data_IF_588055412288
#
_entry.id   IF_588055412288
#
_cell.length_a   1.000
_cell.length_b   1.000
_cell.length_c   1.000
_cell.angle_alpha   90.00
_cell.angle_beta   90.00
_cell.angle_gamma   90.00
#
_symmetry.space_group_name_H-M   'P 1'
#
loop_
_entity.id
_entity.type
_entity.pdbx_description
1 polymer ?
#
# COMPACT_ATOMS: atom_id res chain seq x y z
N UNK A 1 0.87 -2.44 62.44
CA UNK A 1 0.50 -1.65 63.07
C UNK A 1 -1.16 -0.90 62.55
N UNK A 2 -2.04 -1.39 63.05
CA UNK A 2 -3.61 -1.06 62.49
C UNK A 2 -3.64 0.73 63.14
N UNK A 3 -4.43 1.22 62.01
CA UNK A 3 -5.92 2.12 62.72
C UNK A 3 -6.37 2.52 61.41
N UNK A 4 -7.59 2.16 61.06
CA UNK A 4 -9.24 2.57 61.44
C UNK A 4 -9.32 3.37 60.83
N UNK A 5 -10.53 3.17 60.37
CA UNK A 5 -11.86 4.09 59.73
C UNK A 5 -12.01 5.08 60.60
N UNK A 6 -13.17 6.30 60.28
CA UNK A 6 -14.53 6.32 60.62
C UNK A 6 -15.12 8.10 60.28
N UNK A 7 -15.75 8.08 60.00
CA UNK A 7 -17.20 8.99 59.78
C UNK A 7 -17.15 10.24 60.07
N UNK A 8 -17.04 11.22 59.45
CA UNK A 8 -18.34 12.42 60.21
C UNK A 8 -19.82 12.73 59.08
N UNK A 9 -20.74 12.74 59.45
CA UNK A 9 -21.87 12.84 59.31
C UNK A 9 -22.45 13.92 59.83
N UNK A 10 -23.15 14.93 59.32
CA UNK A 10 -24.51 15.58 59.22
C UNK A 10 -23.99 17.36 59.01
N UNK A 11 -24.79 18.37 58.78
CA UNK A 11 -25.66 19.27 59.71
C UNK A 11 -26.58 19.78 57.59
N UNK A 12 -27.56 19.12 57.82
CA UNK A 12 -28.17 20.36 56.79
C UNK A 12 -28.75 21.83 57.24
N UNK A 13 -28.93 22.81 56.07
CA UNK A 13 -29.76 23.95 56.32
C UNK A 13 -30.49 24.25 54.93
N UNK A 14 -31.71 23.97 54.84
CA UNK A 14 -32.53 24.22 53.75
C UNK A 14 -32.71 25.96 53.30
N UNK A 15 -32.82 25.91 52.66
CA UNK A 15 -33.13 27.43 52.28
C UNK A 15 -34.15 27.38 50.58
N UNK A 16 -35.33 27.21 50.68
CA UNK A 16 -35.80 27.68 50.10
C UNK A 16 -36.20 29.15 49.16
N UNK A 17 -35.89 28.97 48.15
CA UNK A 17 -36.09 30.74 47.10
C UNK A 17 -36.77 30.13 45.78
N UNK A 18 -37.70 30.28 45.57
CA UNK A 18 -38.99 30.64 44.96
C UNK A 18 -38.15 30.52 43.09
N UNK A 19 -38.89 29.73 41.95
CA UNK A 19 -38.98 29.71 40.92
C UNK A 19 -38.72 31.39 40.02
N UNK A 20 -38.28 30.68 38.65
CA UNK A 20 -38.09 31.28 37.65
C UNK A 20 -37.80 30.32 36.40
N UNK A 21 -38.89 30.01 35.62
CA UNK A 21 -39.15 28.79 34.62
C UNK A 21 -38.52 29.53 33.23
N UNK A 22 -37.36 29.95 33.25
CA UNK A 22 -36.51 30.19 31.78
C UNK A 22 -36.04 28.92 31.28
N UNK A 23 -36.63 28.02 30.31
CA UNK A 23 -36.17 26.82 29.80
C UNK A 23 -35.14 27.26 29.02
N UNK A 24 -33.89 27.32 29.22
CA UNK A 24 -32.70 27.56 28.29
C UNK A 24 -32.48 26.48 27.75
N UNK A 25 -33.03 26.06 26.19
CA UNK A 25 -33.11 24.89 26.02
C UNK A 25 -31.20 25.38 25.31
N UNK A 26 -30.67 24.49 26.52
CA UNK A 26 -29.45 24.06 25.89
C UNK A 26 -29.34 23.37 24.08
N UNK A 27 -28.73 23.91 23.16
CA UNK A 27 -28.32 22.80 22.00
C UNK A 27 -28.14 21.85 22.25
N UNK A 28 -29.26 20.61 21.61
CA UNK A 28 -28.76 19.47 22.12
C UNK A 28 -27.08 19.13 21.35
N UNK A 29 -26.61 18.73 22.05
CA UNK A 29 -24.98 18.07 21.81
C UNK A 29 -25.57 17.23 20.60
N UNK A 30 -26.00 17.08 19.30
CA UNK A 30 -25.82 16.11 18.03
C UNK A 30 -25.09 15.19 19.04
N UNK A 31 -25.91 14.14 19.19
CA UNK A 31 -24.65 12.84 19.77
C UNK A 31 -24.44 12.48 18.27
N UNK A 32 -22.47 12.61 18.26
CA UNK A 32 -21.73 12.60 17.10
C UNK A 32 -22.11 10.71 17.17
N UNK A 33 -22.60 10.16 16.08
CA UNK A 33 -22.81 8.85 15.74
C UNK A 33 -21.49 7.76 15.57
N UNK A 34 -21.77 7.00 16.85
CA UNK A 34 -20.53 6.38 17.32
C UNK A 34 -19.23 6.24 15.67
N UNK A 35 -18.51 6.82 15.65
CA UNK A 35 -17.41 6.63 14.77
C UNK A 35 -17.42 4.73 14.35
N UNK A 36 -17.66 4.06 13.07
CA UNK A 36 -17.17 2.87 12.86
C UNK A 36 -15.63 2.70 13.04
N UNK A 37 -15.09 1.97 13.86
CA UNK A 37 -13.74 1.46 13.87
C UNK A 37 -13.61 0.33 11.81
N UNK A 38 -12.68 0.83 11.88
CA UNK A 38 -11.96 0.58 10.69
C UNK A 38 -10.66 -0.45 11.01
N UNK A 39 -10.08 -1.44 10.93
CA UNK A 39 -8.96 -1.86 11.04
C UNK A 39 -8.28 -1.82 9.67
N UNK A 40 -7.16 -0.74 9.86
CA UNK A 40 -6.44 -0.65 8.61
C UNK A 40 -4.84 -1.48 8.67
N UNK A 41 -4.77 -2.30 7.54
CA UNK A 41 -3.25 -2.61 7.30
C UNK A 41 -2.16 -2.00 6.26
N UNK A 42 -1.22 -1.49 7.06
CA UNK A 42 -0.59 -0.02 6.17
C UNK A 42 0.86 -0.90 6.14
N UNK A 43 1.54 0.25 5.77
CA UNK A 43 3.34 0.25 5.95
C UNK A 43 3.71 1.68 5.18
N UNK A 44 5.40 1.42 5.28
CA UNK A 44 6.05 2.85 4.34
C UNK A 44 6.10 3.02 3.12
N UNK A 45 5.30 1.73 2.69
CA UNK A 45 4.95 2.02 1.53
C UNK A 45 4.24 2.93 0.48
N UNK A 46 4.23 3.61 -0.68
CA UNK A 46 3.70 4.53 -1.35
C UNK A 46 2.51 3.93 -0.88
N UNK A 47 1.92 2.73 -1.48
CA UNK A 47 0.33 2.64 -1.61
C UNK A 47 -0.72 3.24 -0.74
N UNK A 48 0.21 3.22 1.02
CA UNK A 48 -0.25 3.35 2.06
C UNK A 48 -0.07 5.02 2.37
N UNK A 49 0.10 5.95 1.44
CA UNK A 49 -0.03 6.82 2.11
C UNK A 49 -1.73 7.79 1.94
N UNK A 50 -2.00 7.74 0.97
CA UNK A 50 -3.32 8.22 0.98
C UNK A 50 -3.99 7.62 2.05
N UNK A 51 -4.33 6.95 2.70
CA UNK A 51 -4.46 6.13 4.02
C UNK A 51 -4.08 7.04 5.30
N UNK A 52 -2.91 7.22 5.45
CA UNK A 52 -2.10 7.46 6.00
C UNK A 52 -2.01 9.34 6.58
N UNK A 53 -2.42 9.86 5.47
CA UNK A 53 -2.96 11.12 5.05
C UNK A 53 -4.07 11.61 5.45
N UNK A 54 -5.20 10.67 5.52
CA UNK A 54 -6.66 10.98 5.23
C UNK A 54 -6.46 10.45 6.77
N UNK A 55 -5.75 9.70 7.64
CA UNK A 55 -5.91 9.58 9.04
C UNK A 55 -5.53 10.70 9.73
N UNK A 56 -3.83 11.18 9.24
CA UNK A 56 -3.46 12.44 10.14
C UNK A 56 -3.90 13.79 10.27
N UNK A 57 -4.35 13.66 9.07
CA UNK A 57 -5.42 15.29 8.69
C UNK A 57 -6.86 15.17 9.63
N UNK A 58 -7.11 14.25 9.96
CA UNK A 58 -8.46 14.02 10.79
C UNK A 58 -9.92 13.85 9.88
N UNK A 59 -9.28 13.50 8.26
CA UNK A 59 -10.33 13.52 7.51
C UNK A 59 -11.16 12.02 7.59
N UNK A 60 -11.01 10.84 8.37
CA UNK A 60 -11.92 9.76 8.01
C UNK A 60 -12.59 9.81 9.66
N UNK A 61 -11.76 10.81 10.58
CA UNK A 61 -12.85 11.30 11.92
C UNK A 61 -14.03 12.05 11.45
N UNK A 62 -13.93 13.04 10.45
CA UNK A 62 -14.56 14.00 10.01
C UNK A 62 -15.65 13.24 9.05
N UNK A 63 -15.56 12.35 8.66
CA UNK A 63 -16.50 11.25 7.78
C UNK A 63 -17.33 9.83 8.32
N UNK A 64 -17.26 9.95 10.32
CA UNK A 64 -17.29 9.34 11.37
C UNK A 64 -16.75 7.95 11.16
N UNK A 65 -15.21 8.00 10.82
CA UNK A 65 -14.61 6.52 10.51
C UNK A 65 -13.16 6.90 11.74
N UNK A 66 -13.00 5.69 12.48
CA UNK A 66 -12.02 5.34 13.70
C UNK A 66 -11.09 4.75 12.63
N UNK A 67 -9.99 5.52 12.04
CA UNK A 67 -9.25 4.42 11.19
C UNK A 67 -7.96 3.99 12.30
N UNK A 68 -8.03 2.57 12.80
CA UNK A 68 -6.66 1.73 13.43
C UNK A 68 -5.64 1.47 12.82
N UNK A 69 -4.81 1.63 12.77
CA UNK A 69 -3.54 1.97 11.60
C UNK A 69 -2.76 0.66 12.50
N UNK A 70 -2.57 -0.89 11.61
CA UNK A 70 -1.54 -1.92 11.85
C UNK A 70 -0.02 -1.74 10.72
N UNK A 71 0.82 -1.77 10.94
CA UNK A 71 1.36 -1.95 10.51
C UNK A 71 2.24 -3.34 10.48
N UNK A 72 2.65 -3.53 9.24
CA UNK A 72 2.86 -4.54 8.73
C UNK A 72 4.54 -4.75 7.48
N UNK A 73 5.30 -5.81 7.95
CA UNK A 73 6.43 -5.87 7.46
C UNK A 73 6.50 -5.96 6.33
N UNK A 74 5.26 -6.81 5.28
CA UNK A 74 5.33 -7.44 4.32
C UNK A 74 3.88 -7.33 4.02
N UNK A 75 3.26 -7.59 2.25
CA UNK A 75 2.19 -7.60 2.01
C UNK A 75 1.89 -9.00 2.24
N UNK A 76 2.40 -10.35 2.41
CA UNK A 76 1.85 -11.27 2.80
C UNK A 76 1.67 -11.75 4.33
N UNK A 77 2.18 -11.13 5.38
CA UNK A 77 1.83 -11.04 6.57
C UNK A 77 0.47 -9.85 6.80
N UNK A 78 0.33 -8.68 5.87
CA UNK A 78 -0.50 -8.23 6.17
C UNK A 78 -1.90 -9.03 5.26
N UNK A 79 -1.44 -9.68 4.21
CA UNK A 79 -3.04 -10.38 3.37
C UNK A 79 -3.21 -11.60 4.71
N UNK A 80 -2.52 -12.12 5.03
CA UNK A 80 -2.63 -13.34 6.68
C UNK A 80 -3.66 -12.79 7.45
N UNK A 81 -3.26 -11.47 7.86
CA UNK A 81 -3.75 -10.45 9.24
C UNK A 81 -5.86 -10.37 8.36
N UNK A 82 -5.84 -10.24 7.23
CA UNK A 82 -6.76 -10.31 6.43
C UNK A 82 -7.44 -11.28 6.65
N UNK A 83 -7.23 -12.23 6.11
CA UNK A 83 -7.26 -13.86 6.32
C UNK A 83 -7.90 -13.97 7.59
N UNK A 84 -7.40 -13.81 8.97
CA UNK A 84 -7.84 -13.72 10.15
C UNK A 84 -8.67 -13.32 10.59
N UNK A 85 -9.31 -12.17 9.92
CA UNK A 85 -10.42 -10.95 10.33
C UNK A 85 -9.76 -10.01 11.21
N UNK A 86 -7.80 -9.75 11.32
CA UNK A 86 -7.57 -8.59 11.98
C UNK A 86 -7.76 -7.49 11.48
N UNK A 87 -7.69 -7.45 10.15
CA UNK A 87 -7.79 -6.22 9.13
C UNK A 87 -9.00 -6.03 8.46
N UNK A 88 -9.72 -5.25 8.10
CA UNK A 88 -11.00 -4.74 7.02
C UNK A 88 -10.57 -4.64 5.96
N UNK A 89 -9.92 -3.18 5.94
CA UNK A 89 -9.31 -2.63 4.96
C UNK A 89 -7.75 -2.54 4.81
N UNK A 90 -7.33 -2.87 3.45
CA UNK A 90 -5.69 -2.64 3.05
C UNK A 90 -5.21 -2.00 1.81
N UNK A 91 -4.82 -1.44 1.77
CA UNK A 91 -3.67 -1.34 0.16
C UNK A 91 -2.62 -2.41 0.10
N UNK A 92 -2.74 -3.56 -0.38
CA UNK A 92 -1.56 -4.64 -0.55
C UNK A 92 -1.05 -4.85 -2.05
N UNK A 93 0.43 -5.06 -2.57
CA UNK A 93 1.01 -5.58 -3.58
C UNK A 93 0.05 -6.41 -4.03
N UNK A 94 -0.38 -6.91 -5.16
CA UNK A 94 -1.17 -7.74 -6.43
C UNK A 94 -0.60 -9.22 -6.19
N UNK A 95 0.58 -9.27 -6.13
CA UNK A 95 1.15 -10.20 -6.39
C UNK A 95 0.93 -11.53 -4.91
N UNK A 96 1.01 -11.03 -4.04
CA UNK A 96 0.30 -11.29 -2.97
C UNK A 96 -1.21 -11.74 -2.72
N UNK A 97 -1.81 -10.97 -3.25
CA UNK A 97 -3.35 -10.92 -3.61
C UNK A 97 -3.62 -12.06 -4.41
N UNK A 98 -2.83 -12.35 -5.20
CA UNK A 98 -2.80 -13.44 -6.27
C UNK A 98 -2.56 -14.72 -6.35
N UNK A 99 -0.91 -14.44 -5.27
CA UNK A 99 -0.69 -15.87 -5.10
C UNK A 99 -2.26 -16.56 -3.84
N UNK A 100 -3.27 -15.80 -3.32
CA UNK A 100 -3.90 -16.24 -1.98
C UNK A 100 -5.42 -16.64 -3.57
N UNK A 101 -5.45 -16.07 -4.57
CA UNK A 101 -6.68 -16.16 -5.45
C UNK A 101 -6.47 -17.47 -5.95
N UNK A 102 -5.15 -17.50 -6.60
CA UNK A 102 -4.63 -18.93 -6.90
C UNK A 102 -5.24 -19.98 -5.81
N UNK A 103 -4.96 -20.00 -4.76
CA UNK A 103 -5.63 -21.06 -3.70
C UNK A 103 -7.09 -20.75 -3.26
N UNK A 104 -7.97 -20.07 -4.19
CA UNK A 104 -9.35 -19.45 -4.10
C UNK A 104 -9.93 -19.32 -2.88
N UNK A 105 -8.69 -18.53 -2.05
CA UNK A 105 -9.09 -17.37 -1.31
C UNK A 105 -10.42 -16.08 -1.73
N UNK A 106 -11.66 -16.88 -0.62
CA UNK A 106 -12.32 -15.48 -1.56
C UNK A 106 -13.20 -14.41 -0.15
N UNK A 107 -12.12 -14.67 0.42
CA UNK A 107 -12.05 -13.74 2.14
C UNK A 107 -11.97 -12.00 1.99
N UNK A 108 -11.65 -11.49 0.84
CA UNK A 108 -11.32 -10.18 0.04
C UNK A 108 -11.96 -10.24 -1.20
N UNK A 109 -11.79 -8.63 -1.33
CA UNK A 109 -12.08 -8.39 -2.95
C UNK A 109 -11.16 -7.17 -3.06
N UNK A 110 -11.15 -6.65 -4.58
CA UNK A 110 -10.10 -5.68 -4.96
C UNK A 110 -11.54 -4.57 -4.92
N UNK A 111 -11.20 -3.34 -5.06
CA UNK A 111 -12.34 -2.31 -4.64
C UNK A 111 -11.94 -1.35 -5.19
N UNK A 112 -10.96 -1.09 -5.70
CA UNK A 112 -9.80 -0.04 -6.18
C UNK A 112 -8.46 0.14 -6.33
N UNK A 113 -8.00 0.82 -7.03
CA UNK A 113 -6.33 0.47 -7.31
C UNK A 113 -6.19 2.27 -7.21
N UNK A 114 -5.16 2.59 -6.53
CA UNK A 114 -4.72 3.76 -5.48
C UNK A 114 -3.83 4.51 -6.37
N UNK A 115 -2.85 4.11 -6.90
CA UNK A 115 -2.15 4.73 -8.41
C UNK A 115 -1.39 3.40 -9.59
N UNK A 116 -0.98 4.44 -10.34
CA UNK A 116 -0.02 3.59 -11.14
C UNK A 116 1.32 4.22 -11.14
N UNK A 117 2.79 3.62 -10.31
CA UNK A 117 3.70 3.58 -10.55
C UNK A 117 4.52 3.54 -11.85
N UNK A 118 6.17 4.55 -11.47
CA UNK A 118 6.76 3.86 -12.52
C UNK A 118 8.05 4.68 -12.11
N UNK A 119 9.38 4.46 -12.05
CA UNK A 119 10.82 4.91 -11.48
C UNK A 119 10.90 4.47 -9.76
N UNK A 120 10.09 3.93 -9.04
CA UNK A 120 10.27 4.13 -7.67
C UNK A 120 10.93 2.47 -7.97
N UNK A 121 10.74 1.56 -8.37
CA UNK A 121 11.56 0.51 -8.61
C UNK A 121 12.17 0.11 -9.84
N UNK A 122 13.21 -0.47 -9.57
CA UNK A 122 13.86 -0.82 -11.11
C UNK A 122 15.54 -1.86 -10.68
N UNK A 123 15.98 -2.09 -11.73
CA UNK A 123 17.63 -2.53 -11.57
C UNK A 123 18.98 -1.67 -11.75
N UNK A 124 19.58 -1.94 -10.80
CA UNK A 124 20.47 -1.12 -10.77
C UNK A 124 21.79 -1.97 -10.74
N UNK A 125 22.80 -1.36 -11.98
CA UNK A 125 24.09 -1.68 -11.91
C UNK A 125 25.14 -1.30 -11.93
N UNK A 126 26.49 -1.73 -11.47
CA UNK A 126 28.02 -1.03 -11.84
C UNK A 126 28.33 -0.42 -12.91
N UNK A 127 28.97 0.67 -12.36
CA UNK A 127 29.42 1.19 -13.93
C UNK A 127 30.36 0.52 -14.86
N UNK A 128 30.56 0.46 -16.32
CA UNK A 128 30.66 -0.48 -17.03
C UNK A 128 29.60 -1.81 -17.85
N UNK A 129 28.36 -1.57 -16.95
CA UNK A 129 27.32 -2.47 -17.47
C UNK A 129 26.70 -1.69 -18.11
N UNK A 130 26.56 -2.02 -19.87
CA UNK A 130 25.97 -0.33 -20.38
C UNK A 130 24.11 -1.47 -20.96
N UNK A 131 23.96 -2.53 -20.87
CA UNK A 131 23.23 -3.57 -21.07
C UNK A 131 22.41 -4.30 -20.73
N UNK A 132 21.45 -5.16 -20.71
CA UNK A 132 21.30 -6.37 -20.05
C UNK A 132 22.22 -7.53 -20.64
N UNK A 133 22.37 -7.19 -22.35
CA UNK A 133 23.28 -8.21 -21.85
C UNK A 133 24.60 -8.42 -21.36
N UNK A 134 25.22 -7.15 -20.69
CA UNK A 134 26.32 -6.77 -20.16
C UNK A 134 26.36 -7.61 -18.62
N UNK A 135 25.17 -8.56 -18.37
CA UNK A 135 24.98 -8.70 -16.94
C UNK A 135 24.99 -10.61 -17.25
N UNK A 136 25.40 -10.83 -18.25
CA UNK A 136 25.68 -11.96 -18.62
C UNK A 136 27.14 -12.71 -17.94
N UNK A 137 27.13 -13.78 -17.05
CA UNK A 137 27.96 -14.46 -16.12
C UNK A 137 28.06 -13.61 -14.72
N UNK A 138 27.59 -12.38 -14.67
CA UNK A 138 27.16 -11.78 -13.27
C UNK A 138 26.40 -12.19 -12.30
N UNK A 139 26.33 -11.83 -10.88
CA UNK A 139 25.92 -12.10 -9.94
C UNK A 139 24.48 -10.75 -10.03
N UNK A 140 23.48 -10.59 -9.79
CA UNK A 140 21.92 -10.09 -9.66
C UNK A 140 21.49 -10.04 -8.20
N UNK A 141 21.25 -9.67 -7.49
CA UNK A 141 20.62 -9.87 -5.84
C UNK A 141 19.00 -8.86 -5.92
N UNK A 142 18.18 -9.75 -5.56
CA UNK A 142 16.96 -9.26 -5.57
C UNK A 142 16.27 -10.03 -4.25
N UNK A 143 14.89 -9.48 -3.52
CA UNK A 143 14.36 -10.08 -2.57
C UNK A 143 13.20 -11.06 -3.48
N UNK A 144 13.55 -12.40 -3.25
CA UNK A 144 12.53 -13.08 -3.78
C UNK A 144 10.91 -13.05 -3.95
N UNK A 145 10.42 -13.24 -4.65
CA UNK A 145 8.57 -13.41 -4.51
C UNK A 145 8.12 -11.87 -4.39
N UNK A 146 8.97 -11.00 -4.75
CA UNK A 146 8.65 -9.62 -5.03
C UNK A 146 8.31 -9.07 -6.16
N UNK A 147 8.16 -7.50 -6.46
CA UNK A 147 7.95 -6.85 -7.75
C UNK A 147 8.96 -6.84 -8.18
N UNK A 148 10.55 -6.29 -7.78
CA UNK A 148 11.50 -6.19 -8.17
C UNK A 148 12.24 -7.93 -8.46
N UNK A 149 11.33 -8.82 -7.85
CA UNK A 149 12.01 -9.98 -8.55
C UNK A 149 11.31 -10.02 -10.16
N UNK A 150 10.38 -9.99 -10.10
CA UNK A 150 9.29 -9.94 -11.37
C UNK A 150 9.64 -9.20 -12.20
N UNK A 151 10.06 -8.09 -11.94
CA UNK A 151 10.79 -7.26 -13.05
C UNK A 151 12.08 -7.83 -13.67
N UNK A 152 12.76 -8.63 -12.97
CA UNK A 152 14.10 -9.04 -13.04
C UNK A 152 13.89 -10.10 -13.81
N UNK A 153 12.96 -11.12 -13.82
CA UNK A 153 12.28 -12.34 -14.15
C UNK A 153 11.70 -12.18 -15.91
N UNK A 154 11.20 -10.84 -15.92
CA UNK A 154 10.65 -9.92 -17.40
C UNK A 154 11.84 -9.64 -18.24
N UNK A 155 11.98 -9.07 -17.79
CA UNK A 155 14.07 -8.50 -18.45
C UNK A 155 14.78 -9.35 -18.87
N UNK A 156 15.22 -10.47 -18.36
CA UNK A 156 16.12 -11.42 -18.49
C UNK A 156 15.51 -12.43 -19.01
N UNK A 157 14.57 -12.64 -18.92
CA UNK A 157 13.43 -13.55 -19.89
C UNK A 157 13.44 -12.74 -21.15
N UNK A 158 12.97 -12.12 -21.76
CA UNK A 158 12.96 -11.25 -22.72
C UNK A 158 14.18 -10.86 -23.11
N UNK A 159 15.09 -10.36 -22.75
CA UNK A 159 16.97 -10.55 -23.26
C UNK A 159 17.35 -11.94 -23.90
N UNK A 160 16.66 -13.36 -23.42
CA UNK A 160 16.93 -14.59 -23.69
C UNK A 160 18.29 -15.09 -22.42
N UNK A 161 18.38 -14.01 -21.49
CA UNK A 161 18.98 -13.99 -20.56
C UNK A 161 18.81 -14.80 -19.06
N UNK A 162 18.01 -15.78 -18.85
CA UNK A 162 17.48 -16.35 -17.93
C UNK A 162 18.42 -17.58 -17.01
N UNK A 163 19.43 -17.70 -17.60
CA UNK A 163 20.10 -18.92 -17.71
C UNK A 163 21.22 -18.27 -17.53
N UNK A 164 21.81 -17.08 -17.68
CA UNK A 164 23.48 -16.83 -17.80
C UNK A 164 23.61 -15.90 -16.88
N UNK A 165 22.66 -15.10 -15.88
CA UNK A 165 22.56 -14.26 -14.76
C UNK A 165 22.70 -15.27 -13.96
N UNK A 166 23.45 -15.29 -12.35
CA UNK A 166 23.25 -15.77 -11.40
C UNK A 166 22.31 -14.65 -10.56
N UNK A 167 20.75 -15.17 -9.92
CA UNK A 167 20.33 -14.35 -9.78
C UNK A 167 20.03 -15.03 -7.82
N UNK A 168 20.21 -13.88 -7.03
CA UNK A 168 20.45 -14.59 -5.54
C UNK A 168 19.32 -13.83 -4.70
N UNK A 169 18.51 -14.50 -4.24
CA UNK A 169 17.92 -14.08 -2.89
C UNK A 169 18.58 -13.17 -1.87
N UNK A 170 18.69 -11.71 -1.89
CA UNK A 170 18.72 -11.28 -1.38
C UNK A 170 18.06 -10.17 -0.39
N UNK A 171 17.60 -10.28 0.76
CA UNK A 171 17.04 -9.11 1.46
C UNK A 171 16.90 -7.66 1.42
N UNK A 172 15.63 -6.90 0.75
CA UNK A 172 16.06 -5.70 0.64
C UNK A 172 16.87 -4.64 1.15
N UNK A 173 16.92 -4.47 2.30
CA UNK A 173 17.23 -3.68 3.42
C UNK A 173 18.91 -3.87 3.15
N UNK A 174 19.62 -5.18 2.53
CA UNK A 174 20.70 -5.76 2.83
C UNK A 174 21.86 -5.74 1.45
N UNK A 175 20.65 -5.26 0.30
CA UNK A 175 20.89 -5.00 -1.41
C UNK A 175 22.50 -4.06 -1.40
N UNK A 176 22.13 -2.70 -0.15
CA UNK A 176 23.53 -1.71 -0.65
C UNK A 176 24.80 -2.50 0.60
N UNK A 177 24.85 -3.33 1.11
CA UNK A 177 25.70 -4.08 1.92
C UNK A 177 26.51 -4.92 0.87
N UNK A 178 25.52 -5.64 0.15
CA UNK A 178 25.90 -6.98 -0.71
C UNK A 178 26.38 -6.22 -2.40
N UNK A 179 26.20 -4.86 -2.81
CA UNK A 179 26.83 -3.94 -3.76
C UNK A 179 27.94 -3.77 -2.83
N UNK A 180 27.98 -3.07 -2.06
CA UNK A 180 29.75 -2.16 -1.55
C UNK A 180 31.03 -3.53 -1.50
N UNK A 181 29.94 -4.62 -0.80
CA UNK A 181 31.17 -5.24 -0.58
C UNK A 181 31.37 -6.68 -1.77
N UNK A 182 30.98 -6.20 -2.79
CA UNK A 182 31.57 -7.04 -4.28
C UNK A 182 30.66 -8.27 -4.22
N UNK A 183 29.43 -8.38 -3.43
CA UNK A 183 28.94 -9.98 -3.27
C UNK A 183 27.77 -9.49 -4.09
N UNK A 184 27.42 -9.00 -5.00
CA UNK A 184 26.73 -8.27 -6.40
C UNK A 184 27.06 -7.56 -6.90
N UNK A 185 27.12 -7.83 -8.23
CA UNK A 185 27.24 -6.64 -9.56
C UNK A 185 25.90 -5.75 -9.65
N UNK A 186 24.69 -6.07 -9.33
CA UNK A 186 23.65 -5.74 -9.72
C UNK A 186 22.27 -5.85 -8.47
N UNK A 187 21.51 -5.03 -8.91
CA UNK A 187 20.52 -5.14 -7.79
C UNK A 187 19.33 -4.53 -8.01
N UNK A 188 18.36 -5.53 -7.93
CA UNK A 188 16.71 -4.95 -7.92
C UNK A 188 16.06 -4.77 -6.88
N UNK A 189 15.35 -3.49 -6.86
CA UNK A 189 15.28 -2.82 -5.09
C UNK A 189 13.90 -1.73 -5.76
N UNK A 190 13.14 -1.73 -5.15
CA UNK A 190 12.27 -0.73 -5.01
C UNK A 190 12.20 0.14 -3.19
N UNK A 191 11.70 1.94 -3.78
CA UNK A 191 11.72 2.70 -2.75
C UNK A 191 11.60 2.22 -1.10
N UNK A 192 12.60 2.27 -0.26
CA UNK A 192 13.24 3.36 -0.07
C UNK A 192 14.71 2.75 -0.65
N UNK A 193 15.28 1.73 -0.92
CA UNK A 193 16.16 1.13 -1.11
C UNK A 193 16.72 1.48 -2.42
N UNK A 194 15.14 1.36 -3.22
CA UNK A 194 15.77 2.08 -4.91
C UNK A 194 16.69 3.70 -5.11
N UNK A 195 16.36 4.45 -3.87
CA UNK A 195 16.97 5.92 -3.59
C UNK A 195 18.27 5.61 -3.34
N UNK A 196 18.55 4.86 -2.06
CA UNK A 196 19.70 4.24 -1.37
C UNK A 196 20.76 4.01 -2.52
N UNK A 197 20.57 2.95 -3.52
CA UNK A 197 21.46 2.48 -4.49
C UNK A 197 21.51 3.23 -5.17
N UNK A 198 20.31 4.31 -5.96
CA UNK A 198 20.38 5.20 -6.94
C UNK A 198 21.90 6.38 -6.16
N UNK A 199 21.73 6.93 -4.95
CA UNK A 199 22.68 7.88 -4.43
C UNK A 199 23.83 6.76 -4.37
N UNK A 200 24.28 6.13 -4.61
CA UNK A 200 25.69 5.03 -4.46
C UNK A 200 26.55 5.65 -5.36
N UNK A 201 27.97 5.71 -5.13
CA UNK A 201 29.27 6.39 -6.42
C UNK A 201 29.10 4.98 -7.26
N UNK A 202 29.56 4.57 -8.62
CA UNK A 202 29.89 3.69 -9.37
C UNK A 202 28.36 3.11 -9.71
N UNK A 203 27.29 3.15 -9.34
CA UNK A 203 25.85 2.84 -9.63
C UNK A 203 24.94 3.65 -10.05
N UNK A 204 24.26 2.97 -11.52
CA UNK A 204 23.59 3.33 -12.05
C UNK A 204 22.16 2.71 -12.58
N UNK A 205 21.02 2.99 -12.70
CA UNK A 205 19.91 2.74 -13.36
C UNK A 205 20.21 2.36 -14.65
N UNK A 206 19.88 0.83 -15.04
CA UNK A 206 19.78 0.02 -16.13
C UNK A 206 18.30 0.50 -16.48
N UNK A 207 17.46 -0.54 -15.63
CA UNK A 207 16.18 -0.75 -16.19
C UNK A 207 15.18 -0.19 -14.74
N UNK A 208 13.64 0.00 -15.43
CA UNK A 208 12.96 0.62 -13.79
C UNK A 208 11.63 0.35 -14.58
N UNK A 209 11.01 0.18 -13.66
CA UNK A 209 9.26 -0.55 -13.75
C UNK A 209 8.26 0.36 -15.22
N UNK A 210 8.98 0.98 -15.87
CA UNK A 210 8.49 0.95 -16.79
C UNK A 210 8.82 0.24 -18.07
N UNK A 211 9.44 -0.25 -17.90
CA UNK A 211 10.31 -1.20 -19.18
C UNK A 211 9.71 -2.47 -18.89
N UNK A 212 8.99 -3.15 -17.69
CA UNK A 212 8.05 -4.34 -17.62
C UNK A 212 7.15 -4.06 -18.98
N UNK A 213 7.20 -5.37 -19.37
CA UNK A 213 6.44 -5.56 -20.70
C UNK A 213 5.22 -5.53 -20.78
N UNK A 214 3.77 -5.47 -19.60
CA UNK A 214 2.61 -5.45 -19.53
C UNK A 214 2.67 -3.73 -18.77
N UNK A 215 3.90 -3.13 -19.01
CA UNK A 215 3.55 -1.89 -18.08
C UNK A 215 2.78 -0.88 -19.66
N UNK A 216 3.10 -1.01 -20.92
CA UNK A 216 3.33 -0.16 -22.06
C UNK A 216 2.38 -0.40 -22.75
N UNK A 217 1.13 -1.87 -22.11
CA UNK A 217 -0.34 -1.83 -23.23
C UNK A 217 -1.59 -1.49 -22.04
N UNK A 218 -0.87 -2.06 -20.31
CA UNK A 218 -1.66 -1.97 -19.85
C UNK A 218 -1.87 -0.94 -18.98
N UNK A 219 -0.40 -0.28 -18.60
CA UNK A 219 0.20 -0.01 -17.46
C UNK A 219 0.10 -0.23 -16.32
N UNK A 220 0.49 -1.75 -15.89
CA UNK A 220 0.73 -2.52 -14.86
C UNK A 220 1.86 -2.63 -14.86
N UNK A 221 2.41 -2.55 -13.89
CA UNK A 221 4.27 -2.80 -12.90
C UNK A 221 4.13 -3.70 -12.79
N UNK A 222 5.37 -4.16 -12.15
CA UNK A 222 5.56 -6.12 -11.69
C UNK A 222 4.88 -6.15 -10.53
N UNK A 223 4.40 -5.10 -9.69
CA UNK A 223 3.54 -5.27 -8.07
C UNK A 223 2.70 -4.02 -8.33
N UNK A 224 1.21 -4.06 -9.26
CA UNK A 224 1.10 -2.64 -8.50
C UNK A 224 -0.14 -3.11 -7.28
N UNK A 225 -0.28 -1.77 -6.89
CA UNK A 225 -1.10 -1.94 -5.41
C UNK A 225 -2.40 -2.14 -5.72
N UNK A 226 -2.82 -2.60 -4.95
CA UNK A 226 -4.76 -2.72 -4.97
C UNK A 226 -5.16 -2.49 -3.41
N UNK A 227 -6.16 -1.75 -3.34
CA UNK A 227 -6.93 -1.59 -2.28
C UNK A 227 -8.03 -2.77 -1.96
N UNK A 228 -8.03 -3.25 -1.24
CA UNK A 228 -8.74 -4.65 -0.62
C UNK A 228 -9.78 -4.39 0.26
N UNK A 229 -10.76 -4.79 0.70
CA UNK A 229 -11.79 -5.27 1.37
C UNK A 229 -11.91 -6.56 2.07
N UNK A 230 -11.57 -6.62 3.49
CA UNK A 230 -12.90 -8.28 3.89
C UNK A 230 -13.67 -8.61 3.47
N UNK A 231 -14.56 -9.76 3.09
CA UNK A 231 -15.51 -9.38 2.46
C UNK A 231 -17.03 -9.63 3.85
N UNK A 232 -16.62 -10.38 4.61
CA UNK A 232 -17.77 -10.43 5.67
C UNK A 232 -17.41 -9.31 6.81
N UNK A 233 -16.50 -8.41 6.56
CA UNK A 233 -16.71 -7.12 7.41
C UNK A 233 -17.39 -5.86 5.90
N UNK A 234 -17.45 -5.80 4.99
CA UNK A 234 -17.55 -5.06 3.99
C UNK A 234 -19.31 -5.28 3.70
N UNK A 235 -19.88 -6.44 3.35
CA UNK A 235 -20.92 -6.79 3.78
C UNK A 235 -22.03 -5.99 4.68
N UNK A 236 -21.46 -6.08 5.92
CA UNK A 236 -21.93 -5.47 7.11
C UNK A 236 -21.96 -3.72 7.35
N UNK A 237 -20.99 -3.49 6.05
CA UNK A 237 -20.49 -2.06 6.40
C UNK A 237 -20.51 -1.49 5.35
N UNK A 238 -21.48 -1.38 4.33
CA UNK A 238 -21.11 -1.13 2.96
C UNK A 238 -20.97 -0.04 2.71
N UNK A 239 -21.42 1.37 3.56
CA UNK A 239 -21.72 2.29 3.68
C UNK A 239 -20.54 3.25 3.84
N UNK A 240 -19.93 2.24 4.81
CA UNK A 240 -18.71 2.59 5.36
C UNK A 240 -17.59 2.85 4.22
N UNK A 241 -17.46 1.69 3.78
CA UNK A 241 -16.78 1.62 2.71
C UNK A 241 -16.81 2.56 1.39
N UNK A 242 -17.72 3.15 1.03
CA UNK A 242 -18.35 3.76 0.08
C UNK A 242 -17.49 5.40 0.38
N UNK A 243 -17.72 5.51 1.95
CA UNK A 243 -17.32 7.10 2.80
C UNK A 243 -15.76 6.61 3.13
N UNK A 244 -15.04 5.87 3.00
CA UNK A 244 -13.61 4.85 3.17
C UNK A 244 -12.87 5.42 2.07
N UNK A 245 -13.52 5.32 0.98
CA UNK A 245 -13.19 5.12 -0.35
C UNK A 245 -13.39 6.60 -1.16
N UNK A 246 -14.43 7.51 -0.53
CA UNK A 246 -14.05 8.77 -1.39
C UNK A 246 -13.32 9.66 -0.26
N UNK A 247 -12.90 9.43 1.22
CA UNK A 247 -11.80 10.20 2.17
C UNK A 247 -10.51 9.43 1.80
N UNK A 248 -10.11 8.21 1.22
CA UNK A 248 -9.11 7.59 0.54
C UNK A 248 -8.70 8.70 -0.80
N UNK A 249 -9.52 8.37 -1.58
CA UNK A 249 -9.14 9.59 -2.66
C UNK A 249 -8.89 10.78 -2.96
N UNK A 250 -9.55 11.40 -2.02
CA UNK A 250 -9.69 12.79 -2.02
C UNK A 250 -8.00 12.92 -1.18
N UNK A 251 -7.10 11.79 -0.86
CA UNK A 251 -5.89 11.76 -0.08
C UNK A 251 -4.97 11.54 -1.26
N UNK A 252 -5.45 10.63 -1.75
CA UNK A 252 -5.19 10.84 -3.45
C UNK A 252 -4.67 12.00 -4.38
N UNK A 253 -5.80 12.77 -4.16
CA UNK A 253 -5.50 14.12 -5.48
C UNK A 253 -4.73 15.27 -4.34
N UNK A 254 -4.64 14.67 -2.90
CA UNK A 254 -3.43 15.99 -2.56
C UNK A 254 -2.13 15.27 -2.50
N UNK A 255 -1.76 14.39 -2.79
CA UNK A 255 -0.93 13.87 -3.37
C UNK A 255 -0.26 14.36 -4.72
N UNK A 256 -1.13 14.06 -5.51
CA UNK A 256 -1.19 14.47 -7.27
C UNK A 256 -1.20 16.68 -7.34
N UNK A 257 -1.96 16.90 -6.13
CA UNK A 257 -2.28 18.95 -6.47
C UNK A 257 -1.15 19.17 -5.26
N UNK A 258 -0.39 18.26 -4.45
CA UNK A 258 -0.09 19.07 -3.26
C UNK A 258 1.03 18.25 -2.79
N UNK A 259 2.24 17.96 -3.38
CA UNK A 259 2.87 17.01 -2.73
C UNK A 259 4.37 17.19 -1.77
N UNK A 260 4.24 18.61 -1.56
CA UNK A 260 5.62 19.12 -0.90
C UNK A 260 4.58 19.03 0.21
N UNK A 261 3.39 19.33 0.90
CA UNK A 261 2.26 19.33 1.76
C UNK A 261 1.91 18.20 2.30
N UNK A 262 2.03 16.71 1.24
CA UNK A 262 1.54 15.21 1.84
C UNK A 262 3.00 14.96 2.14
N UNK A 263 3.96 15.32 1.68
CA UNK A 263 5.58 14.82 1.76
C UNK A 263 6.10 15.04 3.62
N UNK A 264 5.52 16.11 3.75
CA UNK A 264 5.76 16.82 5.30
C UNK A 264 4.66 16.13 6.43
N UNK A 265 3.73 15.34 6.24
CA UNK A 265 3.13 14.53 7.26
C UNK A 265 3.79 13.17 6.70
N UNK A 266 4.05 12.71 5.63
CA UNK A 266 4.90 11.18 5.29
C UNK A 266 5.62 10.95 6.01
N UNK A 267 6.73 12.07 6.37
CA UNK A 267 8.17 11.61 6.99
C UNK A 267 7.83 10.82 8.30
N UNK A 268 6.85 11.18 8.91
CA UNK A 268 6.68 10.90 9.98
C UNK A 268 6.17 8.96 9.97
N UNK A 269 5.88 8.15 8.71
CA UNK A 269 5.56 7.40 8.21
C UNK A 269 7.04 6.77 7.72
N UNK A 270 7.88 7.20 6.77
CA UNK A 270 8.80 6.71 6.23
C UNK A 270 10.13 7.17 6.60
N UNK A 271 10.41 7.97 7.40
CA UNK A 271 11.38 8.55 7.42
C UNK A 271 12.60 9.01 6.87
N UNK A 272 12.06 9.20 5.34
CA UNK A 272 12.74 9.95 4.26
C UNK A 272 13.21 11.11 4.61
N UNK A 273 14.04 11.74 3.78
CA UNK A 273 14.32 13.07 3.68
C UNK A 273 13.01 13.83 2.92
N UNK A 274 12.55 14.97 2.90
CA UNK A 274 11.90 15.56 2.21
C UNK A 274 12.10 15.60 0.81
N UNK A 275 12.95 16.08 0.46
CA UNK A 275 13.07 15.63 -0.95
C UNK A 275 13.10 14.20 -1.76
N UNK A 276 13.45 13.33 -0.91
CA UNK A 276 13.10 11.73 -1.50
C UNK A 276 11.42 11.74 -1.26
N UNK A 277 10.85 11.92 -0.30
CA UNK A 277 9.49 11.65 -0.29
C UNK A 277 8.57 12.45 -1.34
N UNK A 278 9.03 13.72 -1.77
CA UNK A 278 8.65 14.22 -2.78
C UNK A 278 8.91 13.72 -4.22
N UNK A 279 10.00 13.26 -4.50
CA UNK A 279 10.26 12.67 -5.54
C UNK A 279 9.66 11.00 -5.58
N UNK A 280 9.39 10.46 -4.81
CA UNK A 280 8.60 9.30 -4.38
C UNK A 280 7.03 9.74 -4.82
N UNK A 281 6.55 10.86 -3.83
CA UNK A 281 5.18 11.20 -4.75
C UNK A 281 5.23 11.28 -5.68
N UNK A 282 5.81 12.11 -6.44
CA UNK A 282 5.80 12.25 -7.92
C UNK A 282 6.13 11.09 -8.99
N UNK A 283 7.02 10.28 -8.35
CA UNK A 283 6.94 9.29 -9.07
C UNK A 283 5.40 8.19 -9.55
N UNK A 284 4.66 8.64 -9.07
CA UNK A 284 3.25 7.98 -8.88
C UNK A 284 2.18 8.98 -9.50
N UNK A 285 1.58 8.05 -10.52
CA UNK A 285 0.31 8.99 -10.92
C UNK A 285 -1.12 8.29 -9.93
N UNK A 286 -1.05 9.04 -9.13
CA UNK A 286 -2.50 9.14 -8.07
C UNK A 286 -3.99 8.83 -9.05
N UNK A 287 -4.61 8.14 -8.67
CA UNK A 287 -5.33 8.33 -9.59
C UNK A 287 -6.49 8.82 -8.94
N UNK A 288 -8.37 9.09 -9.33
CA UNK A 288 -9.48 9.47 -8.99
C UNK A 288 -10.10 8.54 -8.41
N UNK A 289 -11.24 8.70 -7.92
CA UNK A 289 -12.40 8.13 -7.53
C UNK A 289 -13.40 7.77 -8.89
N UNK A 290 -13.25 8.87 -9.65
CA UNK A 290 -14.04 8.75 -11.14
C UNK A 290 -13.32 7.65 -11.98
N UNK A 291 -11.88 7.37 -11.83
CA UNK A 291 -10.90 6.56 -12.79
C UNK A 291 -11.06 5.29 -12.54
N UNK A 292 -11.62 5.01 -10.88
CA UNK A 292 -11.66 3.50 -10.72
C UNK A 292 -13.34 2.89 -11.89
N UNK A 293 -13.86 3.21 -12.14
CA UNK A 293 -15.07 2.49 -12.85
C UNK A 293 -13.96 2.29 -14.04
N UNK A 294 -13.57 2.88 -15.09
CA UNK A 294 -12.68 3.02 -16.27
C UNK A 294 -11.93 1.47 -15.77
N UNK A 295 -10.87 1.92 -14.79
CA UNK A 295 -9.83 0.77 -14.46
C UNK A 295 -10.43 -0.95 -14.44
N UNK A 296 -11.55 -0.75 -13.59
CA UNK A 296 -12.09 -1.71 -12.66
C UNK A 296 -13.32 -2.61 -13.67
N UNK A 297 -14.10 -1.80 -14.66
CA UNK A 297 -15.27 -2.24 -15.05
C UNK A 297 -14.79 -2.68 -16.92
N UNK A 298 -13.85 -1.43 -17.35
CA UNK A 298 -13.84 -1.79 -18.52
C UNK A 298 -13.09 -3.01 -19.30
N UNK A 299 -13.52 -3.87 -20.71
CA UNK A 299 -12.74 -4.43 -20.96
C UNK A 299 -11.61 -4.20 -21.85
N UNK A 300 -10.47 -5.15 -21.76
CA UNK A 300 -9.07 -4.38 -22.13
C UNK A 300 -8.33 -3.80 -21.52
N UNK A 301 -8.99 -3.26 -20.16
CA UNK A 301 -8.07 -2.23 -19.32
C UNK A 301 -7.34 -3.43 -18.58
N UNK A 302 -7.18 -2.29 -17.35
CA UNK A 302 -6.17 -2.49 -16.43
C UNK A 302 -6.37 -3.72 -15.80
N UNK A 303 -7.72 -4.23 -15.50
CA UNK A 303 -7.78 -5.74 -15.01
C UNK A 303 -7.54 -6.97 -16.05
N UNK A 304 -7.63 -7.01 -17.45
CA UNK A 304 -6.79 -8.01 -18.41
C UNK A 304 -5.00 -7.54 -17.97
N UNK A 305 -4.89 -6.50 -17.98
CA UNK A 305 -3.40 -6.31 -17.20
C UNK A 305 -2.91 -7.21 -16.17
N UNK A 306 -3.78 -7.11 -14.94
CA UNK A 306 -3.51 -7.98 -13.68
C UNK A 306 -3.65 -9.78 -14.12
N UNK A 307 -4.75 -10.05 -14.95
CA UNK A 307 -4.79 -11.13 -15.62
C UNK A 307 -3.67 -11.81 -16.43
N UNK A 308 -3.07 -11.25 -16.96
CA UNK A 308 -1.80 -11.23 -17.75
C UNK A 308 -0.87 -11.35 -16.35
N UNK A 309 -0.52 -10.60 -15.76
CA UNK A 309 0.27 -10.73 -14.52
C UNK A 309 0.58 -11.94 -13.99
N UNK A 310 -1.30 -12.46 -13.22
CA UNK A 310 -0.94 -13.80 -12.70
C UNK A 310 -0.80 -14.50 -13.87
N UNK A 311 -0.67 -15.01 -15.13
CA UNK A 311 -0.28 -15.82 -16.30
C UNK A 311 0.86 -15.91 -16.13
N UNK A 312 2.07 -14.48 -16.07
CA UNK A 312 3.17 -14.69 -16.08
C UNK A 312 3.81 -15.35 -14.65
N UNK A 313 3.05 -15.02 -13.50
CA UNK A 313 3.38 -15.52 -12.11
C UNK A 313 3.47 -16.96 -12.52
N UNK A 314 2.50 -17.72 -13.28
CA UNK A 314 2.63 -19.04 -13.32
C UNK A 314 3.91 -19.45 -14.05
N UNK A 315 3.85 -18.50 -15.43
CA UNK A 315 5.48 -18.70 -16.20
C UNK A 315 6.75 -18.79 -15.46
N UNK A 316 6.78 -18.33 -14.59
CA UNK A 316 7.44 -17.42 -13.46
C UNK A 316 7.86 -18.65 -12.21
N UNK A 317 6.84 -19.46 -12.70
CA UNK A 317 6.95 -20.71 -11.24
C UNK A 317 6.37 -19.79 -9.43
N UNK A 318 5.76 -18.72 -9.96
CA UNK A 318 5.66 -17.58 -8.83
C UNK A 318 4.55 -18.58 -7.72
N UNK A 319 3.51 -19.09 -8.95
CA UNK A 319 2.10 -19.62 -8.25
C UNK A 319 1.87 -20.69 -9.39
N UNK A 320 1.03 -22.17 -8.78
CA UNK A 320 0.58 -22.88 -9.17
C UNK A 320 -0.35 -22.56 -10.79
N UNK A 321 -1.31 -21.40 -10.44
CA UNK A 321 -1.97 -21.84 -11.23
C UNK A 321 -3.07 -19.97 -11.52
N UNK A 322 -3.07 -19.40 -12.73
CA UNK A 322 -3.39 -18.15 -12.78
C UNK A 322 -4.85 -18.32 -12.03
N UNK A 323 -5.49 -17.19 -10.89
CA UNK A 323 -6.65 -17.38 -10.69
C UNK A 323 -7.35 -16.39 -11.83
N UNK A 324 -8.93 -16.23 -12.29
CA UNK A 324 -9.48 -15.62 -12.47
C UNK A 324 -10.21 -14.35 -12.51
N UNK A 325 -8.68 -13.14 -12.47
CA UNK A 325 -8.72 -11.61 -11.49
C UNK A 325 -10.14 -11.36 -11.79
N UNK A 326 -11.00 -11.05 -12.68
CA UNK A 326 -12.49 -10.74 -12.12
C UNK A 326 -13.02 -11.14 -11.31
N UNK A 327 -13.27 -12.06 -10.82
CA UNK A 327 -13.87 -12.85 -10.01
C UNK A 327 -13.44 -12.19 -8.18
N UNK A 328 -12.33 -11.56 -8.27
CA UNK A 328 -12.20 -10.83 -6.54
C UNK A 328 -12.44 -9.09 -7.18
N UNK A 329 -12.77 -8.77 -8.57
CA UNK A 329 -13.11 -7.24 -8.56
C UNK A 329 -14.75 -6.88 -8.02
N UNK A 330 -14.91 -6.22 -6.77
CA UNK A 330 -16.12 -5.73 -6.33
C UNK A 330 -16.20 -4.34 -6.77
N UNK A 331 -17.12 -3.79 -7.70
CA UNK A 331 -17.11 -2.41 -8.29
C UNK A 331 -18.50 -1.39 -7.34
N UNK A 332 -19.24 -2.46 -6.60
CA UNK A 332 -20.52 -1.83 -6.00
C UNK A 332 -20.00 -0.64 -4.99
N UNK A 333 -19.17 -0.65 -4.36
CA UNK A 333 -18.62 0.66 -3.60
C UNK A 333 -17.96 1.82 -4.81
N UNK A 334 -18.18 1.76 -5.61
CA UNK A 334 -17.84 3.02 -6.85
C UNK A 334 -19.17 3.70 -6.77
#
# INVERSE_FOLDING_TARGET
MNLSRRKFLHTGAAISAAAATGTLALPGSALAADATTVQYGGSAWLGHYPAYLAMKSGAFAAAGIDQQWQSFGTSSARMSAVLSGGIDIACTGIVSALALMARGSKHFSIVAVPESFGRVEGLFVRDGVNSLQDLKGKKLGVTFASSAHLLVLDLLGNAGLSNDVTVLNVPAPELPGAIQSGQIDAAAAWTPQFNRIRAMSGMKLLADDTQFSLYKKYNVTPGPDVLIVRNAWAEKNADVVRKYLKVYFDACQTLHGKPDEAARTLIGLTGMSALDQIETIKGAEWYSLAQQSQLLKSPGSYVDGLQRLAEMLVTYKQIDKAPAVRQWINTSYL
#
